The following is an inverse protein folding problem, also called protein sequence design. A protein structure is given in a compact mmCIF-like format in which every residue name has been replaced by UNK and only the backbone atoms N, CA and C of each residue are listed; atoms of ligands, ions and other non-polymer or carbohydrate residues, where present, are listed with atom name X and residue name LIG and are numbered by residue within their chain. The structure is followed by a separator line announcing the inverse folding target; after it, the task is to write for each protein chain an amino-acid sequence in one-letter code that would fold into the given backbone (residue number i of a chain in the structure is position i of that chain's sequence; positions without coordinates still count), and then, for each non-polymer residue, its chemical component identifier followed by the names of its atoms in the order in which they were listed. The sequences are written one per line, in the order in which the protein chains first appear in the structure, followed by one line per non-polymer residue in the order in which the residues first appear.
data_IF_422729108048
#
_entry.id   IF_422729108048
#
_cell.length_a   1.000
_cell.length_b   1.000
_cell.length_c   1.000
_cell.angle_alpha   90.00
_cell.angle_beta   90.00
_cell.angle_gamma   90.00
#
_symmetry.space_group_name_H-M   'P 1'
#
loop_
_entity.id
_entity.type
_entity.pdbx_description
1 polymer ?
#
# COMPACT_ATOMS: atom_id res chain seq x y z
N UNK A 1 -0.74 -10.77 21.76
CA UNK A 1 -0.19 -9.41 21.12
C UNK A 1 0.17 -9.96 19.29
N UNK A 2 -0.25 -9.35 18.21
CA UNK A 2 -0.67 -9.43 16.90
C UNK A 2 1.04 -9.73 16.67
N UNK A 3 1.20 -10.10 15.79
CA UNK A 3 2.64 -10.76 15.01
C UNK A 3 3.01 -9.61 14.47
N UNK A 4 4.25 -8.91 14.10
CA UNK A 4 4.08 -8.24 13.17
C UNK A 4 5.36 -8.85 12.36
N UNK A 5 4.58 -8.51 11.13
CA UNK A 5 5.24 -9.07 9.83
C UNK A 5 6.47 -7.79 9.06
N UNK A 6 5.74 -6.28 9.18
CA UNK A 6 6.72 -5.17 8.79
C UNK A 6 7.12 -4.78 9.71
N UNK A 7 8.27 -3.99 9.63
CA UNK A 7 8.62 -2.75 10.69
C UNK A 7 9.98 -1.99 9.36
N UNK A 8 9.68 -0.89 9.66
CA UNK A 8 10.45 0.18 9.32
C UNK A 8 11.21 1.07 10.40
N UNK A 9 12.17 1.47 10.62
CA UNK A 9 12.30 1.90 11.66
C UNK A 9 13.75 3.48 11.32
N UNK A 10 13.13 4.53 11.28
CA UNK A 10 14.17 5.60 11.20
C UNK A 10 14.50 5.77 9.64
N UNK A 11 14.20 4.74 8.48
CA UNK A 11 14.28 5.03 7.42
C UNK A 11 14.27 6.09 6.86
N UNK A 12 15.93 6.47 6.25
CA UNK A 12 16.09 7.60 5.65
C UNK A 12 16.37 7.46 4.20
N UNK A 13 16.73 8.35 3.19
CA UNK A 13 17.05 8.21 2.01
C UNK A 13 16.88 9.11 0.90
N UNK A 14 18.24 9.60 0.30
CA UNK A 14 18.32 10.58 -0.54
C UNK A 14 19.31 10.24 -1.31
N UNK A 15 19.01 10.95 -2.80
CA UNK A 15 19.05 10.31 -4.14
C UNK A 15 20.24 11.58 -4.75
N UNK A 16 20.15 12.86 -3.92
CA UNK A 16 21.55 13.77 -4.35
C UNK A 16 21.76 14.38 -2.89
N UNK A 17 22.88 15.12 -2.85
CA UNK A 17 23.00 15.74 -1.65
C UNK A 17 22.06 16.88 -1.31
N UNK A 18 21.43 17.07 -0.07
CA UNK A 18 20.34 18.17 0.50
C UNK A 18 18.88 17.62 -0.37
N UNK A 19 18.73 16.97 -1.34
CA UNK A 19 17.27 16.53 -1.21
C UNK A 19 17.24 15.41 -0.78
N UNK A 20 15.99 15.13 0.17
CA UNK A 20 15.96 13.94 1.04
C UNK A 20 14.63 13.45 0.55
N UNK A 21 14.74 12.22 -0.62
CA UNK A 21 13.24 11.53 -0.54
C UNK A 21 12.59 10.75 0.43
N UNK A 22 13.40 10.59 1.62
CA UNK A 22 12.64 9.64 3.17
C UNK A 22 13.24 10.01 3.82
N UNK A 23 12.61 10.60 5.32
CA UNK A 23 12.92 11.98 5.98
C UNK A 23 12.38 11.12 7.68
N UNK A 24 13.79 10.24 7.74
CA UNK A 24 13.27 9.36 8.94
C UNK A 24 11.78 8.70 9.26
N UNK A 25 11.15 7.92 8.25
CA UNK A 25 10.05 6.95 8.35
C UNK A 25 10.07 6.06 9.25
N UNK A 26 9.21 5.70 9.88
CA UNK A 26 8.61 4.52 10.95
C UNK A 26 7.33 4.16 10.15
N UNK A 27 7.19 2.47 9.79
CA UNK A 27 5.96 2.17 10.03
C UNK A 27 5.78 0.70 10.47
N UNK A 28 4.75 0.12 10.83
CA UNK A 28 4.49 -1.21 11.47
C UNK A 28 3.45 -2.19 10.73
N UNK A 29 3.64 -3.03 9.97
CA UNK A 29 2.23 -3.91 9.80
C UNK A 29 2.29 -5.26 10.36
N UNK A 30 0.94 -5.36 10.54
CA UNK A 30 0.35 -6.76 11.45
C UNK A 30 0.20 -7.55 10.55
N UNK A 31 0.88 -9.03 10.75
CA UNK A 31 0.58 -10.03 10.44
C UNK A 31 -0.68 -10.26 9.79
N UNK A 32 -1.26 -10.22 8.21
CA UNK A 32 -2.60 -10.36 7.62
C UNK A 32 -3.23 -9.01 7.36
N UNK A 33 -2.56 -7.90 7.63
CA UNK A 33 -2.63 -6.72 7.49
C UNK A 33 -2.89 -6.27 6.02
N UNK A 34 -3.63 -5.10 5.93
CA UNK A 34 -3.78 -4.30 4.57
C UNK A 34 -3.04 -2.81 4.94
N UNK A 35 -1.79 -2.66 4.63
CA UNK A 35 -1.75 -1.36 4.94
C UNK A 35 -1.53 -0.46 3.08
N UNK A 36 -1.89 0.58 3.47
CA UNK A 36 -1.36 1.37 2.23
C UNK A 36 -1.03 2.74 2.76
N UNK A 37 0.08 2.99 1.61
CA UNK A 37 0.67 3.87 1.06
C UNK A 37 0.06 5.02 0.28
N UNK A 38 -0.55 6.03 1.12
CA UNK A 38 -1.46 6.83 0.62
C UNK A 38 -0.62 8.38 0.29
N UNK A 39 -0.37 9.13 -0.79
CA UNK A 39 -0.07 10.40 -1.01
C UNK A 39 -0.21 10.77 -2.52
N UNK A 40 0.70 12.34 -2.65
CA UNK A 40 0.78 12.74 -3.88
C UNK A 40 2.30 12.03 -4.84
N UNK A 41 1.86 11.84 -6.17
CA UNK A 41 3.08 12.21 -6.68
C UNK A 41 5.04 12.34 -6.32
N UNK A 42 5.53 11.25 -6.29
CA UNK A 42 7.15 11.87 -5.89
C UNK A 42 7.07 12.21 -4.01
N UNK A 43 6.19 11.83 -3.14
CA UNK A 43 6.61 12.16 -2.30
C UNK A 43 7.18 10.96 -1.64
N UNK A 44 7.56 9.88 -1.66
CA UNK A 44 8.43 8.58 -1.48
C UNK A 44 7.91 7.33 -1.27
N UNK A 45 6.65 7.12 -1.85
CA UNK A 45 5.87 5.98 -1.32
C UNK A 45 6.85 5.06 -2.36
N UNK A 46 6.89 4.85 -3.64
CA UNK A 46 7.62 4.00 -4.23
C UNK A 46 8.96 3.74 -3.85
N UNK A 47 10.12 4.68 -3.35
CA UNK A 47 11.38 4.84 -2.80
C UNK A 47 10.83 3.97 -1.50
N UNK A 48 9.80 4.45 -0.69
CA UNK A 48 9.86 3.16 0.47
C UNK A 48 9.23 1.66 0.07
N UNK A 49 8.97 1.22 -0.51
CA UNK A 49 8.53 0.03 -1.34
C UNK A 49 9.83 -0.70 -1.64
N UNK A 50 10.25 0.21 -2.45
CA UNK A 50 11.57 -0.62 -2.91
C UNK A 50 12.65 -1.21 -2.24
N UNK A 51 13.15 -0.03 -0.79
CA UNK A 51 13.28 -0.09 0.10
C UNK A 51 13.00 -1.42 1.16
N UNK A 52 11.77 -1.46 0.91
CA UNK A 52 11.43 -2.58 1.60
C UNK A 52 11.53 -4.02 0.75
N UNK A 53 11.55 -4.04 -0.47
CA UNK A 53 11.71 -5.29 -1.54
C UNK A 53 13.15 -5.79 -1.37
N UNK A 54 13.75 -4.31 -0.90
CA UNK A 54 15.61 -4.58 -1.04
C UNK A 54 16.06 -4.12 -2.78
N UNK A 55 15.39 -3.58 -3.41
CA UNK A 55 15.77 -2.86 -4.47
C UNK A 55 16.52 -1.42 -4.84
N UNK A 56 16.31 -1.24 -3.21
CA UNK A 56 16.78 0.14 -2.74
C UNK A 56 17.28 -0.12 -1.53
N UNK A 57 18.99 0.56 -1.18
CA UNK A 57 18.87 0.59 0.63
C UNK A 57 18.94 1.97 0.73
N UNK A 58 18.32 1.79 1.98
CA UNK A 58 18.16 2.69 2.75
C UNK A 58 19.65 3.35 3.46
N UNK A 59 19.57 5.14 3.20
CA UNK A 59 21.07 5.44 3.85
C UNK A 59 21.52 5.27 5.61
N UNK A 60 19.99 5.43 6.07
CA UNK A 60 19.97 4.92 7.54
C UNK A 60 18.60 3.98 7.88
N UNK A 61 18.40 3.49 8.95
CA UNK A 61 17.46 3.07 9.66
C UNK A 61 17.43 1.73 9.18
N UNK A 62 16.58 1.20 9.65
CA UNK A 62 16.25 -0.56 9.81
C UNK A 62 14.87 -1.35 8.85
N UNK A 63 15.40 -2.01 8.14
CA UNK A 63 13.86 -2.74 7.50
C UNK A 63 13.92 -4.40 8.42
N UNK A 64 12.73 -4.48 8.98
CA UNK A 64 12.65 -5.50 9.79
C UNK A 64 11.46 -6.66 9.03
N UNK A 65 11.58 -8.38 8.60
CA UNK A 65 10.15 -9.37 8.46
C UNK A 65 10.54 -9.82 9.37
N UNK A 66 9.27 -10.06 10.37
CA UNK A 66 9.07 -11.04 10.93
C UNK A 66 9.73 -11.11 12.16
N UNK A 67 10.45 -9.99 12.48
CA UNK A 67 11.51 -9.46 13.75
C UNK A 67 13.15 -10.28 13.13
N UNK A 68 12.90 -10.19 11.88
CA UNK A 68 14.84 -10.34 11.55
C UNK A 68 14.78 -8.99 10.61
N UNK A 69 15.99 -8.91 11.40
CA UNK A 69 16.62 -7.75 9.74
C UNK A 69 16.91 -8.31 8.72
N UNK A 70 16.85 -7.75 7.36
CA UNK A 70 16.58 -7.48 6.40
C UNK A 70 17.60 -6.38 5.37
N UNK A 71 17.82 -5.32 6.84
CA UNK A 71 17.92 -4.51 5.53
C UNK A 71 19.37 -4.36 4.70
N UNK A 72 20.17 -5.32 4.75
CA UNK A 72 21.30 -5.58 4.07
C UNK A 72 21.06 -6.70 2.84
N UNK A 73 20.04 -7.54 3.03
CA UNK A 73 19.49 -8.53 2.37
C UNK A 73 19.41 -8.08 1.35
N UNK A 74 20.27 -8.58 -0.09
CA UNK A 74 19.52 -8.96 -1.22
C UNK A 74 18.13 -8.80 -1.86
N UNK A 75 17.38 -8.36 -2.95
CA UNK A 75 15.80 -8.78 -3.14
C UNK A 75 15.62 -10.59 -3.24
N UNK A 76 16.61 -11.12 -3.72
CA UNK A 76 15.88 -12.55 -3.45
C UNK A 76 15.91 -12.75 -2.26
N UNK A 77 16.79 -12.79 -1.30
CA UNK A 77 16.74 -13.23 0.01
C UNK A 77 15.61 -12.71 0.89
N UNK A 78 14.66 -12.16 0.28
CA UNK A 78 13.44 -11.44 1.20
C UNK A 78 12.37 -11.74 0.70
N UNK A 79 11.79 -12.33 2.08
CA UNK A 79 10.33 -12.97 1.97
C UNK A 79 9.27 -12.30 1.35
N UNK A 80 9.45 -11.45 0.50
CA UNK A 80 7.94 -10.38 -0.09
C UNK A 80 8.48 -10.67 -1.52
N UNK A 81 7.69 -10.55 -2.73
CA UNK A 81 7.72 -10.14 -3.61
C UNK A 81 6.55 -9.01 -4.57
N UNK A 82 6.98 -8.69 -4.78
CA UNK A 82 6.40 -7.22 -5.69
C UNK A 82 5.70 -7.33 -7.12
N UNK A 83 4.21 -6.40 -6.53
CA UNK A 83 3.52 -6.30 -8.54
C UNK A 83 3.71 -5.21 -8.73
N UNK A 84 4.19 -4.93 -9.70
CA UNK A 84 4.62 -3.63 -9.89
C UNK A 84 3.25 -2.88 -11.68
N UNK A 85 3.20 -1.93 -11.36
CA UNK A 85 2.48 -0.91 -11.68
C UNK A 85 1.79 -0.94 -13.25
N UNK A 86 3.68 -2.03 -13.96
CA UNK A 86 2.76 -2.33 -15.33
C UNK A 86 2.79 -4.22 -15.54
N UNK A 87 2.42 -4.53 -14.59
CA UNK A 87 2.89 -5.77 -14.11
C UNK A 87 3.96 -6.23 -14.49
N UNK A 88 4.92 -6.31 -15.13
CA UNK A 88 6.23 -6.72 -15.76
C UNK A 88 6.33 -8.55 -15.88
N UNK A 89 4.64 -8.47 -16.61
CA UNK A 89 5.16 -10.00 -17.30
C UNK A 89 5.93 -10.45 -17.95
N UNK A 90 6.77 -11.75 -18.21
CA UNK A 90 7.19 -11.71 -19.13
C UNK A 90 6.68 -12.41 -20.69
N UNK A 91 6.90 -11.15 -21.79
CA UNK A 91 6.01 -11.44 -22.52
C UNK A 91 6.25 -12.33 -23.73
N UNK A 92 7.31 -13.29 -23.70
CA UNK A 92 7.57 -14.35 -24.35
C UNK A 92 7.22 -15.75 -23.83
N UNK A 93 7.10 -15.52 -22.40
CA UNK A 93 6.31 -16.81 -21.40
C UNK A 93 4.69 -16.69 -21.69
N UNK A 94 4.44 -18.31 -21.77
CA UNK A 94 2.40 -18.23 -21.58
C UNK A 94 2.39 -17.96 -19.87
N UNK A 95 1.40 -17.68 -19.50
CA UNK A 95 0.80 -17.81 -18.52
C UNK A 95 1.43 -18.44 -17.16
N UNK A 96 1.11 -20.15 -17.46
CA UNK A 96 1.61 -20.55 -16.90
C UNK A 96 3.25 -20.59 -16.59
N UNK A 97 4.15 -20.33 -17.23
CA UNK A 97 4.85 -19.95 -17.17
C UNK A 97 5.38 -18.84 -16.15
N UNK A 98 4.78 -17.75 -16.26
CA UNK A 98 4.89 -16.45 -15.81
C UNK A 98 4.65 -16.96 -14.63
N UNK A 99 3.74 -17.62 -14.11
CA UNK A 99 3.48 -17.88 -12.45
C UNK A 99 4.62 -18.82 -12.20
N UNK A 100 4.72 -19.91 -12.93
CA UNK A 100 5.53 -21.00 -12.73
C UNK A 100 7.26 -20.59 -12.16
N UNK A 101 7.62 -19.36 -12.72
CA UNK A 101 9.16 -18.87 -12.84
C UNK A 101 9.70 -18.67 -11.66
N UNK A 102 9.28 -18.36 -10.28
CA UNK A 102 10.02 -18.34 -9.02
C UNK A 102 10.05 -19.26 -8.93
N UNK A 103 9.25 -20.58 -8.90
CA UNK A 103 9.73 -22.30 -8.08
C UNK A 103 10.40 -22.97 -9.59
N UNK A 104 11.02 -22.10 -10.54
CA UNK A 104 11.65 -22.65 -11.80
C UNK A 104 13.15 -22.23 -10.63
N UNK A 105 13.52 -20.97 -10.75
CA UNK A 105 14.43 -20.61 -9.87
C UNK A 105 14.65 -21.26 -8.62
N UNK A 106 14.01 -21.61 -7.68
CA UNK A 106 14.42 -22.16 -7.08
C UNK A 106 14.66 -23.87 -7.23
N UNK A 107 14.54 -24.25 -8.04
CA UNK A 107 14.87 -25.77 -8.43
C UNK A 107 13.44 -26.86 -7.58
N UNK A 108 12.25 -26.33 -7.91
CA UNK A 108 11.80 -26.88 -7.37
C UNK A 108 10.64 -27.77 -8.47
N UNK A 109 10.54 -28.70 -8.18
CA UNK A 109 10.40 -29.82 -8.94
C UNK A 109 8.97 -29.52 -9.91
N UNK A 110 9.08 -30.32 -11.32
CA UNK A 110 8.15 -29.89 -12.43
C UNK A 110 6.96 -30.01 -12.06
N UNK A 111 6.43 -31.32 -11.14
CA UNK A 111 5.38 -32.01 -10.78
C UNK A 111 4.30 -30.85 -9.72
N UNK A 112 4.97 -30.22 -8.88
CA UNK A 112 4.91 -29.00 -7.66
C UNK A 112 4.97 -28.07 -8.50
N UNK A 113 5.59 -27.40 -9.27
CA UNK A 113 5.28 -26.07 -10.08
C UNK A 113 3.98 -26.43 -10.90
N UNK A 114 3.55 -27.69 -11.11
CA UNK A 114 2.38 -27.73 -11.97
C UNK A 114 1.09 -27.69 -11.38
N UNK A 115 2.21 -28.33 -10.08
CA UNK A 115 0.33 -28.38 -8.68
C UNK A 115 -0.08 -26.61 -8.37
N UNK A 116 1.33 -26.21 -8.04
CA UNK A 116 0.74 -24.79 -7.60
C UNK A 116 0.89 -23.82 -8.58
N UNK A 117 0.84 -23.88 -9.38
CA UNK A 117 0.62 -22.65 -11.00
C UNK A 117 -1.09 -23.03 -11.31
N UNK A 118 -1.53 -24.14 -11.03
CA UNK A 118 -3.16 -25.07 -11.24
C UNK A 118 -3.42 -23.94 -10.04
N UNK A 119 -3.48 -24.34 -8.93
CA UNK A 119 -4.17 -23.84 -7.50
C UNK A 119 -4.19 -22.45 -7.81
N UNK A 120 -2.63 -21.31 -8.04
CA UNK A 120 -2.81 -20.09 -7.98
C UNK A 120 -3.82 -19.67 -9.17
N UNK A 121 -3.92 -20.27 -10.02
CA UNK A 121 -4.69 -20.05 -11.65
C UNK A 121 -6.27 -20.18 -10.83
N UNK A 122 -6.63 -21.12 -9.94
CA UNK A 122 -7.89 -21.35 -9.57
C UNK A 122 -7.84 -20.02 -8.45
N UNK A 123 -7.41 -19.91 -8.10
CA UNK A 123 -7.13 -19.04 -6.84
C UNK A 123 -7.73 -17.36 -7.69
N UNK A 124 -7.22 -17.54 -8.52
CA UNK A 124 -7.72 -15.44 -9.15
C UNK A 124 -8.16 -16.14 -10.50
N UNK A 125 -8.95 -17.14 -10.43
CA UNK A 125 -9.90 -17.18 -11.55
C UNK A 125 -9.53 -17.38 -13.11
N UNK A 126 -8.57 -18.21 -12.99
CA UNK A 126 -8.27 -18.27 -14.45
C UNK A 126 -7.73 -19.37 -14.90
N UNK A 127 -8.55 -20.29 -14.87
CA UNK A 127 -8.46 -21.73 -14.85
C UNK A 127 -8.51 -21.83 -16.92
N UNK A 128 -7.92 -22.78 -16.79
CA UNK A 128 -8.05 -22.86 -18.47
C UNK A 128 -6.97 -21.75 -19.27
N UNK A 129 -6.55 -20.98 -18.85
CA UNK A 129 -5.62 -19.57 -19.46
C UNK A 129 -4.10 -20.24 -19.39
N UNK A 130 -3.89 -21.55 -18.96
CA UNK A 130 -2.28 -21.92 -19.06
C UNK A 130 -1.06 -21.41 -19.70
N UNK A 131 -1.84 -21.88 -21.01
CA UNK A 131 -1.30 -21.50 -22.66
C UNK A 131 -1.12 -20.42 -23.20
N UNK A 132 -2.06 -19.93 -22.27
CA UNK A 132 -2.22 -18.28 -23.43
C UNK A 132 -0.68 -17.01 -23.37
N UNK A 133 -0.85 -16.16 -23.89
CA UNK A 133 0.29 -14.95 -23.90
C UNK A 133 -0.18 -14.28 -23.19
N UNK A 134 0.34 -13.15 -22.62
CA UNK A 134 0.14 -11.48 -21.97
C UNK A 134 -0.46 -10.97 -23.22
N UNK A 135 -0.10 -10.67 -24.13
CA UNK A 135 -0.97 -10.51 -25.48
C UNK A 135 -2.36 -10.92 -25.46
N UNK A 136 -2.34 -12.02 -25.15
CA UNK A 136 -4.20 -12.46 -25.65
C UNK A 136 -4.80 -12.22 -24.21
N UNK A 137 -4.73 -11.26 -23.30
CA UNK A 137 -5.24 -11.15 -22.20
C UNK A 137 -5.67 -9.65 -22.17
N UNK A 138 -6.91 -9.33 -21.34
CA UNK A 138 -7.09 -8.42 -20.74
C UNK A 138 -6.36 -7.49 -19.63
N UNK A 139 -6.35 -6.31 -19.48
CA UNK A 139 -6.05 -5.61 -18.27
C UNK A 139 -5.72 -6.15 -16.83
N UNK A 140 -7.15 -6.82 -16.36
CA UNK A 140 -7.66 -7.08 -15.76
C UNK A 140 -6.99 -8.83 -15.48
N UNK A 141 -6.94 -9.77 -16.47
CA UNK A 141 -6.63 -10.49 -16.37
C UNK A 141 -4.84 -10.53 -16.23
N UNK A 142 -4.05 -9.97 -17.19
CA UNK A 142 -2.64 -9.56 -16.88
C UNK A 142 -2.01 -8.95 -15.55
N UNK A 143 -3.08 -8.58 -14.91
CA UNK A 143 -2.88 -8.18 -13.28
C UNK A 143 -2.88 -9.36 -12.47
N UNK A 144 -4.10 -10.05 -12.69
CA UNK A 144 -4.77 -11.48 -12.14
C UNK A 144 -3.28 -12.18 -12.45
N UNK A 145 -2.67 -12.69 -13.12
CA UNK A 145 -1.65 -12.86 -13.34
C UNK A 145 -0.02 -12.54 -12.62
N UNK A 146 -0.02 -11.43 -13.31
CA UNK A 146 1.06 -11.40 -11.74
C UNK A 146 1.14 -11.15 -10.28
N UNK A 147 -0.54 -10.70 -10.09
CA UNK A 147 -0.89 -11.29 -8.65
C UNK A 147 -0.25 -12.42 -8.30
N UNK A 148 -0.81 -13.85 -9.18
CA UNK A 148 -0.85 -15.37 -8.72
C UNK A 148 0.80 -15.59 -9.28
N UNK A 149 1.50 -15.10 -9.83
CA UNK A 149 3.14 -15.11 -10.02
C UNK A 149 3.33 -15.02 -8.60
N UNK A 150 3.35 -13.43 -8.05
CA UNK A 150 3.73 -13.02 -6.71
C UNK A 150 3.43 -14.02 -5.63
N UNK A 151 2.49 -14.40 -5.73
CA UNK A 151 1.55 -15.57 -4.31
C UNK A 151 2.16 -16.75 -4.86
N UNK A 152 2.69 -17.03 -5.83
CA UNK A 152 2.96 -18.69 -6.25
C UNK A 152 4.37 -19.71 -4.74
N UNK A 153 4.79 -17.94 -5.10
CA UNK A 153 6.03 -17.73 -3.65
C UNK A 153 5.80 -18.23 -2.20
N UNK A 154 4.35 -18.29 -2.20
CA UNK A 154 4.24 -17.69 -0.48
C UNK A 154 5.31 -16.58 0.30
N UNK A 155 5.09 -15.22 -0.44
CA UNK A 155 5.55 -14.39 0.63
C UNK A 155 4.96 -14.36 1.71
N UNK A 156 5.70 -13.75 2.79
CA UNK A 156 5.22 -13.46 3.78
C UNK A 156 4.63 -11.80 3.86
N UNK A 157 5.18 -10.88 3.00
CA UNK A 157 4.34 -9.38 2.60
C UNK A 157 4.13 -9.32 1.16
N UNK A 158 3.44 -9.15 0.69
CA UNK A 158 2.83 -8.49 -0.46
C UNK A 158 3.24 -7.28 -1.08
N UNK A 159 4.29 -6.67 -1.89
CA UNK A 159 4.04 -5.41 -2.17
C UNK A 159 3.44 -5.17 -3.53
N UNK A 160 2.21 -3.75 -3.28
CA UNK A 160 1.68 -3.69 -4.90
C UNK A 160 1.91 -2.25 -5.02
N UNK A 161 2.70 -2.61 -6.23
CA UNK A 161 3.04 -0.31 -6.70
C UNK A 161 1.87 0.09 -7.41
N UNK A 162 1.11 0.63 -7.03
CA UNK A 162 -0.12 1.60 -8.00
C UNK A 162 -0.66 0.33 -9.06
N UNK A 163 -0.94 -1.15 -8.30
CA UNK A 163 -1.15 -2.01 -9.27
C UNK A 163 -2.93 -1.76 -10.02
N UNK A 164 -3.84 -1.21 -9.66
CA UNK A 164 -4.99 -0.33 -10.19
C UNK A 164 -5.09 0.70 -11.00
N UNK A 165 -3.87 1.45 -10.76
CA UNK A 165 -3.89 2.53 -12.12
C UNK A 165 -4.45 2.70 -13.70
N UNK A 166 -3.58 1.45 -14.42
CA UNK A 166 -4.39 1.24 -15.34
C UNK A 166 -5.18 0.98 -16.21
N UNK A 167 -6.30 0.63 -14.93
CA UNK A 167 -7.42 0.13 -15.18
C UNK A 167 -8.69 1.16 -15.13
N UNK A 168 -9.90 0.97 -16.06
CA UNK A 168 -11.17 1.27 -16.10
C UNK A 168 -11.48 1.57 -14.82
N UNK A 169 -12.95 2.38 -14.39
CA UNK A 169 -12.89 2.75 -13.37
C UNK A 169 -14.24 1.33 -12.43
N UNK A 170 -14.68 0.62 -13.74
CA UNK A 170 -15.82 -0.08 -13.51
C UNK A 170 -14.54 -1.68 -12.99
N UNK A 171 -13.82 -2.06 -13.73
CA UNK A 171 -12.87 -3.12 -13.09
C UNK A 171 -12.00 -2.63 -12.64
N UNK A 172 -11.36 -1.49 -11.87
CA UNK A 172 -10.70 -0.85 -10.66
C UNK A 172 -11.82 -1.18 -9.19
N UNK A 173 -13.00 -1.13 -9.50
CA UNK A 173 -13.62 -1.55 -8.71
C UNK A 173 -14.15 -3.02 -7.91
N UNK A 174 -14.03 -3.68 -8.96
CA UNK A 174 -14.26 -5.11 -9.18
C UNK A 174 -12.74 -5.98 -8.66
N UNK A 175 -11.62 -5.19 -9.05
CA UNK A 175 -10.18 -5.53 -8.72
C UNK A 175 -9.80 -5.26 -7.21
N UNK A 176 -10.16 -4.14 -6.78
CA UNK A 176 -10.52 -3.79 -5.57
C UNK A 176 -10.98 -4.75 -4.36
N UNK A 177 -12.62 -5.47 -4.72
CA UNK A 177 -13.26 -6.55 -4.56
C UNK A 177 -12.00 -7.59 -4.33
N UNK A 178 -11.91 -7.99 -5.14
CA UNK A 178 -10.93 -8.87 -5.27
C UNK A 178 -10.20 -9.25 -4.43
N UNK A 179 -8.60 -8.28 -4.81
CA UNK A 179 -7.62 -8.02 -3.83
C UNK A 179 -7.83 -8.42 -2.25
N UNK A 180 -8.89 -7.53 -2.12
CA UNK A 180 -9.21 -7.65 0.01
C UNK A 180 -9.57 -9.33 0.05
N UNK A 181 -10.54 -9.43 -1.40
CA UNK A 181 -10.97 -10.83 -0.71
C UNK A 181 -9.89 -11.81 -0.84
N UNK A 182 -8.74 -11.90 -1.57
CA UNK A 182 -7.88 -12.62 -1.48
C UNK A 182 -7.00 -12.01 -0.42
N UNK A 183 -6.97 -11.18 -0.16
CA UNK A 183 -5.21 -10.94 0.96
C UNK A 183 -6.29 -11.53 2.30
N UNK A 184 -7.84 -11.14 2.77
CA UNK A 184 -8.15 -12.30 3.61
C UNK A 184 -8.22 -13.51 3.74
N UNK A 185 -8.36 -14.19 2.85
CA UNK A 185 -8.31 -15.66 2.09
C UNK A 185 -6.87 -16.24 2.50
N UNK A 186 -5.77 -15.77 2.37
CA UNK A 186 -4.23 -16.31 2.54
C UNK A 186 -3.87 -15.70 3.48
N UNK A 187 -4.18 -14.76 4.47
CA UNK A 187 -4.19 -14.28 5.55
C UNK A 187 -3.06 -13.34 5.15
N UNK A 188 -1.85 -13.23 4.05
CA UNK A 188 -0.49 -12.54 4.01
C UNK A 188 -0.88 -10.87 4.14
N UNK A 189 0.31 -10.10 4.92
CA UNK A 189 0.52 -8.89 4.72
C UNK A 189 0.61 -8.16 3.23
N UNK A 190 -0.61 -7.51 3.11
CA UNK A 190 -0.24 -6.45 1.77
C UNK A 190 0.57 -5.01 2.30
N UNK A 191 1.48 -4.70 1.68
CA UNK A 191 1.86 -3.06 1.07
C UNK A 191 1.27 -2.67 0.01
N UNK A 192 0.33 -1.45 0.40
CA UNK A 192 -0.49 -0.93 -1.22
C UNK A 192 -0.11 0.21 -1.53
N UNK A 193 0.03 0.62 -2.49
CA UNK A 193 0.90 2.27 -2.71
C UNK A 193 -0.44 2.94 -3.58
N UNK A 194 -0.93 3.90 -3.16
CA UNK A 194 -1.72 4.45 -4.64
C UNK A 194 -2.02 6.61 -4.33
N UNK A 195 -2.54 6.74 -5.08
CA UNK A 195 -2.41 8.28 -4.85
C UNK A 195 -3.92 8.18 -4.84
N UNK A 196 -5.57 7.11 -4.99
CA UNK A 196 -6.27 6.80 -5.41
C UNK A 196 -6.63 6.87 -4.10
N UNK A 197 -8.03 7.88 -2.88
CA UNK A 197 -8.80 8.10 -2.17
C UNK A 197 -9.19 7.25 -1.77
N UNK A 198 -10.28 7.09 -2.77
CA UNK A 198 -11.44 6.02 -2.65
C UNK A 198 -10.71 4.60 -2.89
N UNK A 199 -9.48 3.77 -3.27
CA UNK A 199 -8.84 2.53 -3.14
C UNK A 199 -8.28 2.97 -1.73
N UNK A 200 -7.38 3.61 -1.25
CA UNK A 200 -6.73 3.90 0.14
C UNK A 200 -8.08 3.45 1.17
N UNK A 201 -9.45 3.91 1.47
CA UNK A 201 -10.16 4.10 2.19
C UNK A 201 -11.24 2.76 2.60
N UNK A 202 -11.78 2.54 1.23
CA UNK A 202 -12.32 1.19 0.72
C UNK A 202 -11.85 -0.27 1.14
N UNK A 203 -9.99 -0.33 1.12
CA UNK A 203 -9.29 -1.34 1.37
C UNK A 203 -8.52 -1.94 1.98
N UNK A 204 -8.15 -0.91 2.77
CA UNK A 204 -7.27 -0.43 4.64
C UNK A 204 -7.63 -0.86 5.39
N UNK A 205 -6.96 -1.84 6.28
CA UNK A 205 -6.75 -2.01 7.36
C UNK A 205 -6.55 -0.65 8.18
N UNK A 206 -5.41 -0.47 7.70
CA UNK A 206 -4.10 0.36 8.37
C UNK A 206 -3.96 1.74 6.86
N UNK A 207 -3.84 2.73 7.00
CA UNK A 207 -3.86 3.77 6.00
C UNK A 207 -2.34 4.75 6.51
N UNK A 208 -1.29 4.64 5.93
CA UNK A 208 -0.22 5.72 6.14
C UNK A 208 0.01 7.01 5.58
N UNK A 209 -0.66 8.39 5.11
CA UNK A 209 -0.59 9.38 4.65
C UNK A 209 0.64 9.83 4.61
N UNK A 210 1.27 9.94 3.34
CA UNK A 210 2.85 10.73 3.05
C UNK A 210 2.34 11.66 2.23
N UNK A 211 3.64 12.56 2.98
CA UNK A 211 3.73 13.72 1.88
C UNK A 211 5.21 14.42 2.28
N UNK A 212 6.05 14.64 1.26
CA UNK A 212 7.29 14.95 1.33
C UNK A 212 8.38 14.03 2.03
N UNK A 213 8.21 12.99 1.84
CA UNK A 213 9.04 11.48 2.47
C UNK A 213 8.94 11.72 4.17
N UNK A 214 7.62 12.17 4.40
CA UNK A 214 7.09 12.00 6.07
C UNK A 214 5.70 11.46 5.99
N UNK A 215 5.42 10.94 6.81
CA UNK A 215 4.21 10.35 7.70
C UNK A 215 3.23 11.72 7.98
N UNK A 216 2.03 12.39 7.47
CA UNK A 216 1.27 13.14 8.52
C UNK A 216 0.73 12.48 9.44
N UNK A 217 -0.08 11.30 9.21
CA UNK A 217 -0.46 10.45 10.16
C UNK A 217 -0.92 9.03 9.53
N UNK A 218 -0.92 8.45 10.54
CA UNK A 218 -0.98 6.96 10.27
C UNK A 218 -2.10 6.31 11.00
N UNK A 219 -3.02 5.58 10.62
CA UNK A 219 -4.31 5.54 11.50
C UNK A 219 -5.30 4.77 10.75
N UNK A 220 -6.50 4.55 10.96
CA UNK A 220 -7.41 3.64 10.25
C UNK A 220 -8.11 4.42 9.39
N UNK A 221 -8.89 3.98 8.57
CA UNK A 221 -9.27 4.67 7.01
C UNK A 221 -10.79 5.38 7.95
N UNK A 222 -11.46 5.01 9.04
CA UNK A 222 -12.08 6.35 9.29
C UNK A 222 -11.30 7.37 10.78
N UNK A 223 -9.81 7.32 10.93
CA UNK A 223 -9.34 8.07 11.75
C UNK A 223 -8.80 9.31 10.45
N UNK A 224 -8.26 8.72 9.61
CA UNK A 224 -8.03 9.46 8.76
C UNK A 224 -9.31 10.39 7.94
N UNK A 225 -10.23 9.87 7.59
CA UNK A 225 -11.16 10.75 7.18
C UNK A 225 -11.95 11.46 8.17
N UNK A 226 -12.25 11.17 9.47
CA UNK A 226 -13.10 11.41 10.16
C UNK A 226 -12.27 12.68 11.55
N UNK A 227 -11.23 12.02 11.15
CA UNK A 227 -10.19 12.88 12.50
C UNK A 227 -8.70 13.03 12.19
N UNK A 228 -8.61 13.83 10.71
CA UNK A 228 -7.12 14.34 10.14
C UNK A 228 -6.75 15.18 11.39
N UNK A 229 -5.42 15.02 11.54
CA UNK A 229 -4.52 15.45 12.28
C UNK A 229 -3.66 16.84 12.25
N UNK A 230 -3.47 16.78 10.40
CA UNK A 230 -3.05 17.95 10.08
C UNK A 230 -4.19 18.53 8.50
N UNK A 231 -3.93 19.67 8.26
CA UNK A 231 -4.40 20.75 7.32
C UNK A 231 -4.67 19.62 5.94
N UNK A 232 -2.67 19.37 5.87
CA UNK A 232 -2.83 18.42 4.27
C UNK A 232 -3.67 17.01 4.37
N UNK A 233 -3.49 16.33 5.51
CA UNK A 233 -4.85 15.48 5.57
C UNK A 233 -6.07 15.45 5.03
N UNK A 234 -6.41 16.18 5.73
CA UNK A 234 -7.59 17.15 5.62
C UNK A 234 -8.33 17.23 4.16
N UNK A 235 -7.77 18.35 3.37
CA UNK A 235 -7.63 18.29 2.39
C UNK A 235 -7.21 17.72 1.45
N UNK A 236 -6.36 16.60 1.42
CA UNK A 236 -5.40 15.82 0.37
C UNK A 236 -6.63 14.34 0.66
N UNK A 237 -7.41 14.05 1.99
CA UNK A 237 -8.10 12.35 1.55
C UNK A 237 -9.60 13.16 1.16
N UNK A 238 -9.90 14.10 2.22
CA UNK A 238 -11.39 14.78 2.20
C UNK A 238 -11.47 15.53 1.18
N UNK A 239 -12.97 16.04 0.86
CA UNK A 239 -13.33 17.89 0.52
C UNK A 239 -13.45 18.39 1.59
N UNK A 240 -12.53 18.38 2.54
CA UNK A 240 -12.06 19.56 3.62
C UNK A 240 -12.15 21.40 2.71
N UNK A 241 -13.18 21.95 3.38
CA UNK A 241 -13.03 23.52 3.42
C UNK A 241 -12.09 23.87 4.25
N UNK A 242 -11.11 24.50 4.29
CA UNK A 242 -10.68 25.16 5.28
C UNK A 242 -10.30 26.62 5.37
N UNK A 243 -10.63 27.08 7.02
CA UNK A 243 -10.91 28.10 6.72
C UNK A 243 -9.87 28.47 7.77
N UNK A 244 -8.99 29.79 7.40
CA UNK A 244 -8.05 30.36 8.18
C UNK A 244 -8.98 31.82 9.08
N UNK A 245 -8.61 31.44 10.21
CA UNK A 245 -9.17 32.85 11.01
C UNK A 245 -8.57 32.65 12.26
N UNK A 246 -8.75 33.91 13.21
CA UNK A 246 -8.20 34.42 14.38
C UNK A 246 -9.46 33.74 15.97
N UNK A 247 -8.91 33.12 16.44
CA UNK A 247 -10.09 33.29 17.53
C UNK A 247 -10.37 34.05 18.30
N UNK A 248 -11.71 35.03 18.28
CA UNK A 248 -11.81 35.74 19.36
C UNK A 248 -12.85 35.54 20.32
N UNK A 249 -13.58 34.38 20.50
CA UNK A 249 -14.29 34.26 22.11
C UNK A 249 -13.86 32.37 22.36
N UNK A 250 -13.97 31.72 23.21
CA UNK A 250 -13.92 30.86 23.88
C UNK A 250 -15.21 31.06 24.89
N UNK A 251 -16.44 30.46 24.47
CA UNK A 251 -16.81 30.33 25.67
C UNK A 251 -16.97 29.02 26.52
N UNK A 252 -17.06 28.84 27.75
CA UNK A 252 -16.95 28.15 28.04
C UNK A 252 -17.79 26.93 28.56
N UNK A 253 -18.30 25.71 28.66
CA UNK A 253 -19.40 24.81 28.98
C UNK A 253 -19.93 25.68 29.53
N UNK A 254 -21.53 25.33 28.65
CA UNK A 254 -22.38 25.37 28.79
C UNK A 254 -22.62 24.29 30.08
N UNK A 255 -23.52 24.50 31.27
CA UNK A 255 -23.80 23.33 32.66
C UNK A 255 -24.78 22.10 31.96
N UNK A 256 -24.93 22.26 30.87
CA UNK A 256 -25.35 20.92 30.09
C UNK A 256 -24.68 19.56 28.92
N UNK A 257 -23.24 20.31 29.61
CA UNK A 257 -22.26 19.01 28.73
C UNK A 257 -22.00 18.74 27.32
N UNK A 258 -22.74 20.53 26.60
CA UNK A 258 -22.51 20.62 25.14
C UNK A 258 -20.64 21.54 25.65
N UNK A 259 -20.06 20.78 24.47
CA UNK A 259 -18.78 21.20 23.86
C UNK A 259 -18.54 22.55 23.74
N UNK A 260 -16.92 23.00 24.45
CA UNK A 260 -16.78 24.69 24.39
C UNK A 260 -17.48 25.30 23.06
N UNK A 261 -17.65 26.52 22.97
CA UNK A 261 -18.37 27.14 21.69
C UNK A 261 -17.53 28.04 21.47
N UNK A 262 -16.41 27.94 20.10
CA UNK A 262 -15.20 28.89 19.69
C UNK A 262 -15.61 29.63 18.76
N UNK A 263 -15.90 31.52 19.03
CA UNK A 263 -15.72 32.18 17.67
C UNK A 263 -14.66 32.15 17.54
N UNK A 264 -14.40 31.83 15.65
CA UNK A 264 -13.54 32.67 14.53
C UNK A 264 -14.00 33.35 13.76
N UNK A 265 -13.22 34.77 13.37
CA UNK A 265 -12.79 35.83 12.88
C UNK A 265 -12.10 35.33 11.87
N UNK A 266 -12.92 35.07 10.69
CA UNK A 266 -12.39 34.72 9.22
C UNK A 266 -12.24 35.73 8.37
N UNK A 267 -11.93 35.71 6.88
CA UNK A 267 -12.18 36.88 6.23
C UNK A 267 -13.39 37.12 5.61
N UNK A 268 -13.97 35.50 5.95
CA UNK A 268 -15.53 35.63 5.07
C UNK A 268 -16.59 35.74 6.61
N UNK A 269 -15.97 36.17 7.29
CA UNK A 269 -17.34 36.36 8.71
C UNK A 269 -16.62 35.62 10.03
N UNK A 270 -17.59 35.56 10.83
CA UNK A 270 -17.64 35.09 11.96
C UNK A 270 -18.09 33.62 11.96
N UNK A 271 -17.31 32.42 12.32
CA UNK A 271 -17.85 31.49 12.43
C UNK A 271 -18.03 30.81 13.80
N UNK A 272 -18.95 30.00 13.67
CA UNK A 272 -18.84 29.28 15.65
C UNK A 272 -18.59 28.03 14.73
N UNK A 273 -17.85 26.90 16.00
CA UNK A 273 -17.35 25.97 16.17
C UNK A 273 -17.75 25.47 17.52
N UNK A 274 -17.84 23.98 17.76
CA UNK A 274 -18.22 23.46 18.74
C UNK A 274 -17.18 21.95 18.77
#
# INVERSE_FOLDING_TARGET
MSEISLELKNIKKSFQEGEDVLESICLTAKKGEFVTLLGSSGCGKTTTLRIIAGLEQPDSGQVFLNGKDVTSLEPNQRNVNTVFQNYALFPHMNVADNIGYGLKLKKTSKAEISRRVKEMLELVQLSGFEKRKPSELSGGQRQRVAIARALVNNPEVLLLDEPLGALDLQLRRVMQHELKRLQKKLGITFIYITHDQEEAINMSDTIAVMNHGRFEQIGTPDEIYNHPKTSYVAMFVGNANILTGVVESVDPERTDGASDQITVRTDAGKVKVS
#
